data_IF_935877329841
#
_entry.id   IF_935877329841
#
_cell.length_a   1.000
_cell.length_b   1.000
_cell.length_c   1.000
_cell.angle_alpha   90.00
_cell.angle_beta   90.00
_cell.angle_gamma   90.00
#
_symmetry.space_group_name_H-M   'P 1'
#
loop_
_entity.id
_entity.type
_entity.pdbx_description
1 polymer ?
#
# COMPACT_ATOMS: atom_id res chain seq x y z
N UNK A 1 -12.01 -1.70 -5.69
CA UNK A 1 -10.72 -1.19 -5.25
C UNK A 1 -10.68 -0.74 -7.09
N UNK A 2 -9.89 0.63 -6.51
CA UNK A 2 -9.83 1.57 -7.49
C UNK A 2 -8.29 1.87 -7.14
N UNK A 3 -7.49 2.55 -8.08
CA UNK A 3 -6.05 2.80 -7.62
C UNK A 3 -5.51 3.80 -8.77
N UNK A 4 -4.95 4.44 -8.89
CA UNK A 4 -4.54 6.10 -9.83
C UNK A 4 -2.78 5.11 -9.43
N UNK A 5 -1.76 5.19 -10.68
CA UNK A 5 -0.33 4.86 -10.50
C UNK A 5 0.17 5.77 -11.47
N UNK A 6 1.12 6.30 -10.91
CA UNK A 6 2.48 7.02 -11.37
C UNK A 6 3.30 5.91 -12.82
N UNK A 7 3.36 6.33 -13.88
CA UNK A 7 4.04 5.00 -14.67
C UNK A 7 5.29 5.33 -15.10
N UNK A 8 6.30 4.37 -14.90
CA UNK A 8 7.29 4.67 -15.24
C UNK A 8 7.55 4.24 -17.15
N UNK A 9 8.67 4.28 -17.51
CA UNK A 9 8.75 4.48 -19.25
C UNK A 9 9.21 2.82 -19.16
N UNK A 10 10.00 1.58 -18.09
CA UNK A 10 10.47 0.79 -18.40
C UNK A 10 10.42 -0.06 -17.22
N UNK A 11 10.02 0.14 -15.96
CA UNK A 11 10.66 -1.00 -15.11
C UNK A 11 9.65 -2.38 -14.84
N UNK A 12 10.46 -3.09 -14.65
CA UNK A 12 9.75 -4.17 -14.29
C UNK A 12 8.67 -4.32 -12.75
N UNK A 13 7.77 -4.96 -13.03
CA UNK A 13 6.74 -5.41 -11.84
C UNK A 13 7.38 -5.67 -10.75
N UNK A 14 7.10 -5.92 -9.53
CA UNK A 14 7.93 -6.56 -8.21
C UNK A 14 7.58 -7.49 -8.14
N UNK A 15 8.17 -8.85 -8.00
CA UNK A 15 7.68 -10.23 -7.79
C UNK A 15 7.22 -10.86 -6.55
N UNK A 16 6.59 -11.68 -6.69
CA UNK A 16 6.16 -12.52 -5.05
C UNK A 16 8.19 -12.72 -4.44
N UNK A 17 7.87 -12.40 -3.31
CA UNK A 17 9.14 -12.42 -2.52
C UNK A 17 10.11 -11.56 -2.34
N UNK A 18 9.90 -10.57 -3.53
CA UNK A 18 10.77 -9.81 -3.37
C UNK A 18 10.75 -8.59 -2.40
N UNK A 19 11.89 -8.03 -1.28
CA UNK A 19 11.89 -7.12 -0.76
C UNK A 19 12.31 -5.98 -1.20
N UNK A 20 11.11 -4.71 -1.17
CA UNK A 20 11.40 -3.56 -1.39
C UNK A 20 11.07 -2.34 -0.54
N UNK A 21 11.99 -1.44 -0.46
CA UNK A 21 11.87 -0.10 0.91
C UNK A 21 10.69 0.73 0.02
N UNK A 22 9.74 0.73 1.26
CA UNK A 22 8.90 0.86 0.41
C UNK A 22 7.98 2.50 1.66
N UNK A 23 7.32 3.44 1.21
CA UNK A 23 7.16 4.54 2.07
C UNK A 23 5.45 4.35 1.91
N UNK A 24 4.82 4.13 3.09
CA UNK A 24 3.08 3.92 3.05
C UNK A 24 2.34 4.74 3.93
N UNK A 25 1.69 6.13 3.73
CA UNK A 25 0.69 6.56 4.01
C UNK A 25 -0.39 6.30 4.11
N UNK A 26 -1.43 6.15 4.84
CA UNK A 26 -2.83 5.26 5.42
C UNK A 26 -3.61 6.96 6.33
N UNK A 27 -4.38 6.99 5.28
CA UNK A 27 -5.18 7.96 5.20
C UNK A 27 -6.86 7.89 5.43
N UNK A 28 -7.54 8.18 5.97
CA UNK A 28 -9.26 8.52 6.30
C UNK A 28 -9.69 9.06 4.59
N UNK A 29 -10.43 8.51 4.58
CA UNK A 29 -11.29 9.28 3.52
C UNK A 29 -11.62 10.64 2.98
N UNK A 30 -11.43 11.47 4.34
CA UNK A 30 -11.50 12.78 4.36
C UNK A 30 -9.67 13.36 4.26
N UNK A 31 -8.84 12.81 4.07
CA UNK A 31 -7.47 13.25 3.77
C UNK A 31 -6.79 12.85 5.37
N UNK A 32 -7.20 12.47 6.59
CA UNK A 32 -6.57 12.61 7.55
C UNK A 32 -5.77 11.57 7.98
N UNK A 33 -4.35 11.74 7.95
CA UNK A 33 -3.60 10.78 7.85
C UNK A 33 -3.37 9.81 9.77
N UNK A 34 -3.32 8.73 9.07
CA UNK A 34 -3.60 7.78 10.16
C UNK A 34 -2.05 6.91 10.93
N UNK A 35 -1.31 7.00 9.49
CA UNK A 35 -0.27 6.32 9.58
C UNK A 35 1.18 6.08 8.91
N UNK A 36 2.10 6.36 8.80
CA UNK A 36 3.01 6.85 8.40
C UNK A 36 4.41 6.03 8.47
N UNK A 37 4.36 5.16 7.51
CA UNK A 37 5.51 4.24 7.92
C UNK A 37 6.17 4.18 6.29
N UNK A 38 7.81 3.69 6.89
CA UNK A 38 8.87 3.51 5.87
C UNK A 38 9.65 2.07 6.40
N UNK A 39 9.82 1.28 5.04
CA UNK A 39 10.43 0.19 5.88
C UNK A 39 10.53 -0.64 4.37
N UNK A 40 11.35 -2.12 4.92
CA UNK A 40 11.35 -2.43 3.96
C UNK A 40 9.84 -4.01 3.93
N UNK A 41 9.38 -4.22 2.74
CA UNK A 41 8.01 -4.77 2.34
C UNK A 41 8.31 -6.35 1.81
N UNK A 42 7.97 -7.64 2.09
CA UNK A 42 8.36 -8.45 1.56
C UNK A 42 6.91 -8.51 0.36
N UNK A 43 6.97 -8.69 -0.90
CA UNK A 43 5.97 -8.70 -1.76
C UNK A 43 5.16 -9.88 -1.35
N UNK A 44 3.95 -9.97 -1.27
CA UNK A 44 3.00 -11.34 -1.52
C UNK A 44 3.82 -11.63 0.15
N UNK A 45 3.98 -11.16 1.09
CA UNK A 45 3.45 -11.71 2.48
C UNK A 45 2.16 -11.76 3.04
N UNK A 46 1.45 -12.78 3.42
CA UNK A 46 0.81 -12.52 4.17
C UNK A 46 0.30 -11.62 5.39
N UNK A 47 1.10 -11.44 5.99
CA UNK A 47 1.34 -10.32 6.98
C UNK A 47 0.51 -8.86 6.36
N UNK A 48 0.81 -8.66 5.03
CA UNK A 48 0.33 -7.74 4.41
C UNK A 48 -1.18 -7.33 3.99
N UNK A 49 -1.86 -6.41 4.40
CA UNK A 49 -3.30 -6.00 3.98
C UNK A 49 -3.73 -6.49 2.40
N UNK A 50 -4.51 -7.07 1.90
CA UNK A 50 -4.73 -7.11 0.59
C UNK A 50 -4.48 -5.99 -0.36
N UNK A 51 -5.17 -5.07 0.05
CA UNK A 51 -5.04 -3.85 -0.61
C UNK A 51 -3.23 -3.46 -1.11
N UNK A 52 -2.43 -3.47 -0.34
CA UNK A 52 -0.79 -3.25 -0.14
C UNK A 52 -0.30 -4.15 -0.97
N UNK A 53 -0.58 -5.39 -0.50
CA UNK A 53 0.02 -6.71 -1.69
C UNK A 53 -0.63 -6.47 -2.98
N UNK A 54 -1.38 -6.05 -3.21
CA UNK A 54 -1.66 -5.78 -4.73
C UNK A 54 -1.58 -4.97 -5.33
N UNK A 55 -1.43 -3.75 -4.47
CA UNK A 55 -0.53 -2.92 -5.12
C UNK A 55 0.87 -2.99 -5.45
N UNK A 56 1.40 -3.24 -4.43
CA UNK A 56 2.91 -3.63 -4.34
C UNK A 56 3.42 -4.74 -6.41
N UNK A 57 2.21 -5.75 -5.96
CA UNK A 57 2.71 -6.47 -7.45
C UNK A 57 2.12 -5.86 -8.75
N UNK A 58 1.82 -4.49 -8.59
CA UNK A 58 1.19 -3.79 -9.94
C UNK A 58 2.64 -2.58 -10.05
N UNK A 59 3.11 -2.62 -9.33
CA UNK A 59 4.46 -1.58 -9.00
C UNK A 59 5.60 -1.83 -9.60
N UNK A 60 6.48 -0.45 -9.75
CA UNK A 60 8.08 -0.80 -9.75
C UNK A 60 8.24 -0.45 -9.44
N UNK A 61 9.95 -0.25 -8.93
CA UNK A 61 10.90 0.55 -7.99
C UNK A 61 10.41 1.37 -8.39
N UNK A 62 10.58 2.84 -7.56
CA UNK A 62 10.14 4.34 -7.93
C UNK A 62 9.20 4.57 -8.38
N UNK A 63 8.09 3.97 -8.48
CA UNK A 63 6.90 4.41 -8.14
C UNK A 63 5.75 4.85 -7.49
N UNK A 64 4.72 5.41 -7.17
CA UNK A 64 3.77 5.87 -6.53
C UNK A 64 2.41 5.61 -6.95
N UNK A 65 2.05 5.01 -6.00
CA UNK A 65 0.53 4.05 -6.06
C UNK A 65 -0.34 5.03 -4.97
N UNK A 66 -1.70 4.84 -5.49
CA UNK A 66 -2.75 5.66 -4.57
C UNK A 66 -3.77 5.13 -4.70
N UNK A 67 -4.32 3.96 -3.99
CA UNK A 67 -5.49 3.01 -3.72
C UNK A 67 -6.30 3.80 -2.49
N UNK A 68 -7.93 3.22 -3.22
CA UNK A 68 -8.81 3.69 -1.54
C UNK A 68 -9.00 2.23 -1.78
N UNK A 69 -8.91 1.86 -0.85
CA UNK A 69 -8.86 0.15 -0.15
C UNK A 69 -10.21 0.05 0.98
N UNK A 70 -11.33 -0.61 0.67
CA UNK A 70 -12.13 -1.22 1.38
C UNK A 70 -11.91 -1.66 2.66
N UNK A 71 -12.68 -1.76 3.61
CA UNK A 71 -12.30 -2.22 4.47
C UNK A 71 -11.60 -3.43 4.73
N UNK A 72 -12.19 -4.00 4.26
CA UNK A 72 -12.24 -5.67 4.15
C UNK A 72 -10.81 -5.94 3.02
N UNK A 73 -9.94 -4.90 2.40
CA UNK A 73 -9.12 -5.30 1.60
C UNK A 73 -7.69 -4.40 2.52
N UNK A 74 -7.97 -3.87 3.87
CA UNK A 74 -7.29 -3.14 4.44
C UNK A 74 -7.07 -4.01 5.81
N UNK A 75 -7.52 -2.69 7.18
CA UNK A 75 -7.41 -3.70 8.40
C UNK A 75 -8.66 -4.44 8.73
N UNK A 76 -9.23 -4.55 7.99
CA UNK A 76 -10.15 -5.51 8.28
C UNK A 76 -11.26 -4.93 9.79
N UNK A 77 -12.24 -5.96 9.94
CA UNK A 77 -13.13 -5.59 11.22
C UNK A 77 -12.21 -4.92 12.45
N UNK A 78 -11.06 -6.17 12.77
CA UNK A 78 -10.32 -5.36 13.81
C UNK A 78 -9.86 -4.34 13.79
N UNK A 79 -9.32 -3.73 12.79
CA UNK A 79 -8.35 -2.34 12.50
C UNK A 79 -6.93 -3.10 13.54
N UNK A 80 -6.66 -1.73 13.68
CA UNK A 80 -5.57 -1.71 14.53
C UNK A 80 -5.23 -0.60 15.71
N UNK A 81 -4.46 -0.06 16.36
CA UNK A 81 -4.05 1.10 17.33
C UNK A 81 -4.71 2.05 17.12
N UNK A 82 -4.05 2.50 15.54
CA UNK A 82 -4.27 3.52 14.74
C UNK A 82 -5.15 3.44 13.66
N UNK A 83 -6.01 2.38 13.66
CA UNK A 83 -6.78 2.52 12.77
C UNK A 83 -8.03 1.79 13.07
N UNK A 84 -9.15 2.33 12.73
CA UNK A 84 -10.57 1.58 13.72
C UNK A 84 -10.71 0.64 12.61
N UNK A 85 -11.97 -0.61 13.35
CA UNK A 85 -12.74 -1.19 12.96
C UNK A 85 -13.69 -0.94 11.33
N UNK A 86 -13.51 -1.36 10.22
CA UNK A 86 -14.34 -1.14 9.48
C UNK A 86 -13.76 0.09 8.40
N UNK A 87 -12.34 0.78 8.56
CA UNK A 87 -12.25 1.55 8.24
C UNK A 87 -11.61 1.49 6.80
N UNK A 88 -12.18 2.49 5.97
CA UNK A 88 -12.63 2.51 3.98
C UNK A 88 -11.01 3.50 4.70
N UNK A 89 -10.11 3.12 3.44
CA UNK A 89 -8.99 4.12 3.55
C UNK A 89 -7.97 4.84 2.61
N UNK A 90 -7.73 5.47 1.95
CA UNK A 90 -6.85 5.96 1.29
C UNK A 90 -5.61 5.58 1.09
N UNK A 91 -4.79 4.71 0.58
CA UNK A 91 -3.20 3.94 1.05
C UNK A 91 -2.70 4.84 -0.48
N UNK A 92 -1.40 5.60 0.24
CA UNK A 92 -0.63 6.19 -0.83
C UNK A 92 1.06 5.12 -0.81
N UNK A 93 1.19 4.38 -1.68
CA UNK A 93 2.72 3.63 -1.28
C UNK A 93 3.48 4.12 -2.35
N UNK A 94 5.01 4.54 -2.37
CA UNK A 94 6.24 5.07 -2.74
C UNK A 94 7.02 3.70 -2.92
N UNK A 95 7.35 2.93 -3.56
CA UNK A 95 8.27 2.28 -3.88
C UNK A 95 9.60 2.91 -3.67
N UNK A 96 10.94 2.84 -3.30
CA UNK A 96 11.85 3.42 -3.34
C UNK A 96 13.16 2.50 -4.36
N UNK A 97 13.69 3.25 -5.39
CA UNK A 97 14.56 2.59 -5.42
C UNK A 97 16.23 3.13 -4.90
N UNK A 98 17.05 1.95 -5.18
CA UNK A 98 18.06 1.91 -3.95
C UNK A 98 19.49 1.97 -5.31
#
# INVERSE_FOLDING_TARGET
FWYTKTIRLHADTLQKGEVVLTHIQVCELNGTLLADIQDYFPVGSSDLPIAINRSLKQMSRGEEMRVIAPWYTAYGAEGTALIKPYSNLIITLTTIEE
#
